data_IF_309262889825
#
_entry.id   IF_309262889825
#
_cell.length_a   1.000
_cell.length_b   1.000
_cell.length_c   1.000
_cell.angle_alpha   90.00
_cell.angle_beta   90.00
_cell.angle_gamma   90.00
#
_symmetry.space_group_name_H-M   'P 1'
#
loop_
_entity.id
_entity.type
_entity.pdbx_description
1 polymer ?
#
# COMPACT_ATOMS: atom_id res chain seq x y z
N UNK A 1 0.01 -5.84 3.13
CA UNK A 1 -0.97 -5.29 2.34
C UNK A 1 -0.74 -4.14 1.40
N UNK A 2 -1.64 -4.02 0.14
CA UNK A 2 -1.75 -3.22 -0.54
C UNK A 2 -3.33 -2.67 -0.78
N UNK A 3 -3.09 -0.95 -0.57
CA UNK A 3 -4.35 -0.43 -0.95
C UNK A 3 -4.19 0.78 -1.88
N UNK A 4 -5.28 0.76 -2.40
CA UNK A 4 -5.48 1.72 -3.77
C UNK A 4 -6.69 2.72 -3.65
N UNK A 5 -6.05 4.04 -3.24
CA UNK A 5 -6.89 5.27 -3.01
C UNK A 5 -7.41 6.02 -3.67
N UNK A 6 -9.02 6.29 -3.85
CA UNK A 6 -9.46 7.36 -4.86
C UNK A 6 -9.42 8.55 -3.89
N UNK A 7 -9.73 9.52 -4.83
CA UNK A 7 -10.23 10.93 -4.42
C UNK A 7 -11.19 10.95 -3.62
N UNK A 8 -12.55 9.86 -3.02
CA UNK A 8 -13.46 10.00 -2.59
C UNK A 8 -12.82 10.00 -0.68
N UNK A 9 -12.32 9.92 -0.63
CA UNK A 9 -11.69 9.86 0.77
C UNK A 9 -11.14 11.24 1.46
N UNK A 10 -11.27 12.20 0.48
CA UNK A 10 -10.94 13.78 0.74
C UNK A 10 -12.31 13.89 1.53
N UNK A 11 -13.84 13.25 0.38
CA UNK A 11 -14.71 13.83 1.07
C UNK A 11 -16.01 13.49 2.18
N UNK A 12 -15.63 11.73 2.41
CA UNK A 12 -16.49 11.94 3.12
C UNK A 12 -15.83 11.62 4.32
N UNK A 13 -16.14 12.75 5.59
CA UNK A 13 -15.81 12.45 6.92
C UNK A 13 -15.76 11.34 7.68
N UNK A 14 -16.61 10.27 7.87
CA UNK A 14 -17.04 9.20 8.16
C UNK A 14 -16.06 8.47 7.63
N UNK A 15 -15.88 8.28 6.54
CA UNK A 15 -14.52 7.12 5.97
C UNK A 15 -13.73 7.44 6.27
N UNK A 16 -12.78 8.87 6.57
CA UNK A 16 -11.51 8.96 6.80
C UNK A 16 -11.10 8.59 8.07
N UNK A 17 -12.08 8.90 9.34
CA UNK A 17 -11.99 8.87 10.58
C UNK A 17 -12.30 6.70 10.54
N UNK A 18 -12.35 6.14 9.76
CA UNK A 18 -12.71 4.93 9.74
C UNK A 18 -11.40 3.95 9.47
N UNK A 19 -11.12 4.72 8.46
CA UNK A 19 -9.49 4.55 7.54
C UNK A 19 -8.33 4.90 8.57
N UNK A 20 -8.47 5.53 9.31
CA UNK A 20 -7.63 5.90 10.36
C UNK A 20 -6.91 4.87 11.43
N UNK A 21 -8.77 4.48 11.97
CA UNK A 21 -8.79 2.78 12.95
C UNK A 21 -8.19 1.69 12.05
N UNK A 22 -8.44 1.71 10.83
CA UNK A 22 -8.14 0.53 9.94
C UNK A 22 -6.77 0.15 9.52
N UNK A 23 -5.95 1.36 9.60
CA UNK A 23 -4.61 1.26 9.72
C UNK A 23 -3.72 1.51 10.61
N UNK A 24 -4.02 1.31 12.09
CA UNK A 24 -4.04 1.53 13.36
C UNK A 24 -3.89 0.19 13.30
N UNK A 25 -4.91 -0.60 12.82
CA UNK A 25 -5.10 -2.16 13.48
C UNK A 25 -3.89 -2.84 12.71
N UNK A 26 -3.58 -2.64 11.68
CA UNK A 26 -3.25 -3.36 10.42
C UNK A 26 -1.30 -3.33 10.86
N UNK A 27 -1.43 -1.97 11.50
CA UNK A 27 0.24 -1.68 12.43
C UNK A 27 0.06 -2.88 13.49
N UNK A 28 -0.92 -2.55 14.43
CA UNK A 28 -0.98 -3.47 15.83
C UNK A 28 -0.73 -4.93 15.12
N UNK A 29 -1.53 -5.30 14.32
CA UNK A 29 -0.86 -6.65 13.78
C UNK A 29 0.03 -6.86 13.61
N UNK A 30 0.46 -6.34 12.70
CA UNK A 30 1.98 -6.25 12.75
C UNK A 30 1.97 -6.03 10.67
N UNK A 31 0.83 -5.60 10.05
CA UNK A 31 0.78 -5.55 8.84
C UNK A 31 1.97 -4.26 8.19
N UNK A 32 2.59 -4.51 7.13
CA UNK A 32 3.30 -3.12 6.70
C UNK A 32 2.03 -2.85 5.50
N UNK A 33 1.19 -1.79 5.27
CA UNK A 33 0.35 -1.14 4.30
C UNK A 33 0.99 -0.36 3.66
N UNK A 34 1.03 -0.74 2.36
CA UNK A 34 1.35 0.05 1.20
C UNK A 34 0.31 1.05 0.26
N UNK A 35 0.13 2.45 -0.04
CA UNK A 35 -1.09 2.78 -0.02
C UNK A 35 -0.49 3.76 -1.54
N UNK A 36 -1.38 3.20 -2.62
CA UNK A 36 -1.09 3.49 -3.89
C UNK A 36 -2.52 4.50 -4.32
N UNK A 37 -2.06 5.84 -4.64
CA UNK A 37 -3.29 6.85 -5.27
C UNK A 37 -2.80 6.72 -6.82
N UNK A 38 -3.94 6.90 -7.55
CA UNK A 38 -3.80 7.28 -9.47
C UNK A 38 -2.25 7.92 -9.89
N UNK A 39 -1.82 8.96 -9.05
CA UNK A 39 -0.36 9.24 -8.90
C UNK A 39 0.66 8.45 -8.79
N UNK A 40 0.44 7.27 -8.28
CA UNK A 40 1.76 6.24 -8.03
C UNK A 40 1.25 4.79 -9.16
N UNK A 41 -0.02 4.86 -9.65
CA UNK A 41 -0.51 4.21 -11.01
C UNK A 41 -0.55 4.26 -12.20
N UNK A 42 -0.35 5.60 -12.96
CA UNK A 42 -0.79 6.55 -13.72
C UNK A 42 0.39 7.44 -13.95
N UNK A 43 1.36 7.28 -15.06
CA UNK A 43 0.91 6.67 -16.47
C UNK A 43 1.14 5.60 -16.45
N UNK A 44 2.49 4.94 -15.27
CA UNK A 44 3.19 3.68 -15.37
C UNK A 44 3.10 3.22 -13.74
N UNK A 45 2.50 1.96 -14.04
CA UNK A 45 3.05 1.23 -12.25
C UNK A 45 4.07 1.24 -11.98
N UNK A 46 5.00 1.42 -12.81
CA UNK A 46 6.54 1.16 -12.11
C UNK A 46 7.03 1.68 -10.59
N UNK A 47 6.72 2.47 -10.60
CA UNK A 47 6.50 3.23 -8.89
C UNK A 47 6.37 2.39 -7.87
N UNK A 48 5.00 2.18 -7.83
CA UNK A 48 4.35 1.03 -7.17
C UNK A 48 5.10 -0.19 -7.22
N UNK A 49 5.67 -1.02 -8.20
CA UNK A 49 5.72 -2.20 -8.76
C UNK A 49 7.12 -1.91 -7.68
N UNK A 50 8.01 -1.16 -7.96
CA UNK A 50 9.02 -1.22 -7.11
C UNK A 50 9.39 -0.96 -5.50
N UNK A 51 8.48 -0.02 -5.30
CA UNK A 51 8.22 0.04 -3.79
C UNK A 51 7.59 -1.36 -3.35
N UNK A 52 6.54 -1.81 -4.10
CA UNK A 52 6.29 -3.19 -3.20
C UNK A 52 7.70 -4.22 -3.38
N UNK A 53 8.40 -4.34 -4.33
CA UNK A 53 9.61 -5.11 -4.16
C UNK A 53 10.77 -4.77 -3.25
N UNK A 54 11.02 -3.73 -2.87
CA UNK A 54 11.99 -3.19 -2.26
C UNK A 54 11.05 -3.62 -0.91
N UNK A 55 9.79 -3.55 -0.53
CA UNK A 55 9.58 -4.05 1.03
C UNK A 55 9.57 -5.74 1.16
N UNK A 56 9.02 -6.54 -0.71
CA UNK A 56 9.41 -7.96 -0.15
C UNK A 56 10.47 -8.00 -0.02
N UNK A 57 11.63 -7.45 -0.47
CA UNK A 57 13.06 -7.60 -0.40
C UNK A 57 13.51 -7.38 1.03
N UNK A 58 12.84 -6.62 1.77
CA UNK A 58 13.58 -5.81 3.16
C UNK A 58 12.75 -7.11 4.48
N UNK A 59 11.93 -7.69 3.95
CA UNK A 59 11.14 -8.92 4.45
C UNK A 59 12.20 -10.64 4.13
N UNK A 60 13.41 -10.15 3.63
CA UNK A 60 13.76 -11.47 2.97
C UNK A 60 13.17 -12.50 2.02
N UNK A 61 12.17 -11.89 0.87
CA UNK A 61 11.58 -12.26 0.36
C UNK A 61 12.78 -12.28 -0.83
N UNK A 62 13.22 -13.02 -1.33
CA UNK A 62 14.12 -13.34 -2.60
C UNK A 62 13.42 -13.90 -3.68
N UNK A 63 13.70 -13.17 -5.06
CA UNK A 63 13.46 -13.83 -5.99
C UNK A 63 13.90 -15.11 -6.05
N UNK A 64 12.94 -16.46 -6.76
CA UNK A 64 13.42 -17.29 -7.06
C UNK A 64 14.16 -16.79 -8.71
N UNK A 65 15.68 -16.99 -8.97
CA UNK A 65 16.73 -17.39 -9.96
C UNK A 65 16.14 -17.87 -11.28
N UNK A 66 14.79 -18.53 -11.25
CA UNK A 66 14.24 -19.94 -12.24
C UNK A 66 13.25 -19.30 -12.90
N UNK A 67 12.78 -18.03 -12.22
CA UNK A 67 11.42 -17.20 -12.86
C UNK A 67 11.83 -16.25 -13.91
#
# INVERSE_FOLDING_TARGET
>A
LIECEGDHHRTDRRQWNRDIEKYGRYQDLGWTVLRFSAIHLAPSVTLAVTRIRHHLEQRGWARDPSA
#
